data_IF_263605449977
#
_entry.id   IF_263605449977
#
_cell.length_a   1.000
_cell.length_b   1.000
_cell.length_c   1.000
_cell.angle_alpha   90.00
_cell.angle_beta   90.00
_cell.angle_gamma   90.00
#
_symmetry.space_group_name_H-M   'P 1'
#
loop_
_entity.id
_entity.type
_entity.pdbx_description
1 polymer ?
#
# COMPACT_ATOMS: atom_id res chain seq x y z
N UNK A 1 -18.19 0.52 18.84
CA UNK A 1 -16.70 1.08 18.62
C UNK A 1 -16.37 2.15 17.87
N UNK A 2 -15.84 3.01 18.03
CA UNK A 2 -15.86 4.33 17.39
C UNK A 2 -14.58 4.35 16.38
N UNK A 3 -15.76 4.80 15.28
CA UNK A 3 -14.53 4.98 13.49
C UNK A 3 -13.90 6.27 14.52
N UNK A 4 -12.62 5.41 14.85
CA UNK A 4 -11.72 6.71 14.74
C UNK A 4 -11.56 7.12 12.90
N UNK A 5 -11.69 8.09 12.89
CA UNK A 5 -11.05 9.30 11.34
C UNK A 5 -10.20 8.31 10.83
N UNK A 6 -10.24 7.71 10.41
CA UNK A 6 -9.25 7.08 9.13
C UNK A 6 -8.80 8.39 8.02
N UNK A 7 -7.97 9.59 8.64
CA UNK A 7 -7.70 10.75 7.99
C UNK A 7 -6.64 9.98 6.82
N UNK A 8 -7.77 9.95 5.57
CA UNK A 8 -6.91 9.89 4.00
C UNK A 8 -6.52 11.21 3.93
N UNK A 9 -5.63 10.88 2.84
CA UNK A 9 -4.68 12.15 2.49
C UNK A 9 -4.56 12.17 1.12
N UNK A 10 -5.07 13.42 0.37
CA UNK A 10 -4.77 13.42 -0.82
C UNK A 10 -3.38 13.43 -1.63
N UNK A 11 -2.78 12.88 -2.13
CA UNK A 11 -1.38 12.98 -2.91
C UNK A 11 -1.87 12.37 -4.20
N UNK A 12 -1.13 13.40 -5.57
CA UNK A 12 -0.98 12.84 -6.64
C UNK A 12 -2.00 12.15 -7.48
N UNK A 13 -3.89 12.92 -7.21
CA UNK A 13 -4.92 12.28 -7.25
C UNK A 13 -5.40 10.85 -6.46
N UNK A 14 -4.82 9.91 -5.39
CA UNK A 14 -4.88 9.17 -4.80
C UNK A 14 -5.20 9.30 -3.59
N UNK A 15 -6.08 8.68 -2.68
CA UNK A 15 -6.49 8.67 -1.74
C UNK A 15 -5.25 7.87 -0.28
N UNK A 16 -4.70 8.62 0.31
CA UNK A 16 -3.71 7.45 1.15
C UNK A 16 -3.53 7.69 2.25
N UNK A 17 -4.01 6.71 3.05
CA UNK A 17 -4.17 6.74 5.00
C UNK A 17 -2.81 6.88 5.20
N UNK A 18 -2.86 8.35 6.23
CA UNK A 18 -1.73 8.42 6.98
C UNK A 18 -1.23 7.28 7.12
N UNK A 19 -1.86 6.33 8.00
CA UNK A 19 -1.19 4.82 8.11
C UNK A 19 -0.72 4.36 7.90
N UNK A 20 -0.72 3.89 6.35
CA UNK A 20 0.00 3.20 5.99
C UNK A 20 0.83 4.26 4.78
N UNK A 21 0.99 5.11 4.76
CA UNK A 21 2.06 6.07 4.40
C UNK A 21 3.21 5.89 5.40
N UNK A 22 3.13 6.32 6.68
CA UNK A 22 3.90 5.81 7.70
C UNK A 22 4.60 4.89 7.64
N UNK A 23 3.84 3.77 7.79
CA UNK A 23 4.13 2.53 8.16
C UNK A 23 5.12 2.23 7.09
N UNK A 24 4.46 2.58 5.22
CA UNK A 24 5.30 1.98 4.31
C UNK A 24 6.80 2.66 4.22
N UNK A 25 6.50 4.09 4.92
CA UNK A 25 7.70 4.73 4.80
C UNK A 25 9.13 3.94 6.22
N UNK A 26 8.43 3.30 7.35
CA UNK A 26 9.18 2.79 8.34
C UNK A 26 9.77 1.63 7.98
N UNK A 27 9.17 1.16 7.48
CA UNK A 27 9.74 -0.34 6.93
C UNK A 27 10.50 -0.26 5.67
N UNK A 28 10.10 0.81 4.87
CA UNK A 28 11.04 0.83 3.57
C UNK A 28 12.52 1.29 4.16
N UNK A 29 12.43 2.66 5.45
CA UNK A 29 13.71 3.11 6.21
C UNK A 29 14.41 2.18 6.46
N UNK A 30 13.62 0.89 7.81
CA UNK A 30 14.44 0.13 8.86
C UNK A 30 15.04 -0.64 7.51
N UNK A 31 14.53 -1.34 6.53
CA UNK A 31 14.93 -2.49 5.51
C UNK A 31 16.40 -1.80 4.65
N UNK A 32 16.04 -0.66 4.57
CA UNK A 32 17.74 0.57 4.22
C UNK A 32 18.35 0.56 5.33
N UNK A 33 18.03 1.07 6.18
CA UNK A 33 19.60 1.05 7.17
C UNK A 33 20.09 -0.38 7.57
N UNK A 34 18.95 -1.27 8.14
CA UNK A 34 19.65 -2.48 8.44
C UNK A 34 20.76 -3.36 7.05
N UNK A 35 20.06 -3.07 5.76
CA UNK A 35 21.30 -3.60 4.16
C UNK A 35 22.21 -2.46 4.43
N UNK A 36 22.08 -1.10 5.27
CA UNK A 36 23.95 -0.64 4.83
C UNK A 36 24.29 -0.70 6.18
N UNK A 37 23.90 -1.51 7.00
CA UNK A 37 24.45 -1.89 8.07
C UNK A 37 25.18 -3.49 7.64
N UNK A 38 24.47 -4.03 6.68
CA UNK A 38 25.13 -5.28 6.18
C UNK A 38 26.33 -5.41 5.10
N UNK A 39 26.08 -4.06 4.39
CA UNK A 39 27.07 -3.29 3.46
C UNK A 39 28.13 -3.42 4.14
N UNK A 40 28.12 -2.11 5.13
CA UNK A 40 29.34 -1.70 6.24
C UNK A 40 30.07 -2.97 6.59
N UNK A 41 29.62 -4.03 7.40
CA UNK A 41 29.95 -5.20 7.73
C UNK A 41 30.49 -6.62 6.95
N UNK A 42 30.42 -6.10 5.34
CA UNK A 42 30.79 -6.86 4.41
C UNK A 42 31.97 -5.88 4.00
N UNK A 43 32.07 -4.74 4.33
CA UNK A 43 33.18 -4.25 3.18
C UNK A 43 32.96 -3.75 1.88
N UNK A 44 31.43 -3.57 1.91
CA UNK A 44 30.54 -3.67 0.34
C UNK A 44 30.43 -2.76 0.37
N UNK A 45 30.19 -2.18 -1.11
CA UNK A 45 29.34 -0.61 -1.62
C UNK A 45 27.95 -0.67 -0.62
N UNK A 46 28.10 0.41 0.37
CA UNK A 46 27.05 1.00 1.31
C UNK A 46 25.89 1.42 0.43
N UNK A 47 26.18 2.25 -1.13
CA UNK A 47 25.01 2.78 -2.03
C UNK A 47 24.51 1.63 -2.45
N UNK A 48 24.70 0.57 -2.92
CA UNK A 48 24.24 -0.36 -3.50
C UNK A 48 23.50 -1.19 -2.75
N UNK A 49 24.00 -1.53 -1.76
CA UNK A 49 22.94 -1.88 -0.33
C UNK A 49 21.80 -1.15 0.41
N UNK A 50 22.01 0.18 0.73
CA UNK A 50 20.94 0.66 0.83
C UNK A 50 19.93 0.70 -0.24
N UNK A 51 20.32 1.11 -1.69
CA UNK A 51 19.60 0.96 -2.94
C UNK A 51 18.72 -0.55 -2.45
N UNK A 52 19.63 -1.37 -2.60
CA UNK A 52 18.98 -3.32 -2.75
C UNK A 52 17.50 -3.31 -1.55
N UNK A 53 18.12 -2.91 -0.06
CA UNK A 53 17.25 -2.74 1.26
C UNK A 53 16.33 -1.82 0.76
N UNK A 54 16.06 -0.65 0.20
CA UNK A 54 15.17 0.43 0.04
C UNK A 54 14.20 -0.35 -1.04
N UNK A 55 14.51 -0.80 -2.48
CA UNK A 55 13.48 -1.58 -2.93
C UNK A 55 13.10 -3.13 -2.22
N UNK A 56 13.88 -3.73 -1.26
CA UNK A 56 13.16 -4.76 -1.05
C UNK A 56 12.18 -4.23 -0.18
N UNK A 57 12.18 -3.61 1.33
CA UNK A 57 11.35 -2.69 1.87
C UNK A 57 10.25 -2.00 1.31
N UNK A 58 10.40 -1.62 0.35
CA UNK A 58 9.17 -0.97 -0.81
C UNK A 58 8.34 -2.29 -1.20
N UNK A 59 9.10 -3.16 -1.95
CA UNK A 59 8.10 -4.51 -2.00
C UNK A 59 7.61 -5.34 -0.88
N UNK A 60 8.37 -5.62 -0.10
CA UNK A 60 7.40 -6.12 1.38
C UNK A 60 6.66 -4.95 2.14
N UNK A 61 6.31 -3.62 2.02
CA UNK A 61 5.38 -2.58 2.17
C UNK A 61 4.01 -3.04 0.93
N UNK A 62 4.14 -3.25 -0.28
CA UNK A 62 3.21 -3.50 -0.67
C UNK A 62 2.50 -4.78 -0.71
N UNK A 63 2.63 -5.80 0.17
CA UNK A 63 2.40 -7.07 0.78
C UNK A 63 2.04 -6.22 2.15
N UNK A 64 2.44 -5.56 2.86
CA UNK A 64 1.82 -4.87 4.14
C UNK A 64 0.55 -4.17 3.85
N UNK A 65 0.12 -3.52 2.93
CA UNK A 65 -0.88 -2.54 2.93
C UNK A 65 -1.76 -2.99 2.22
N UNK A 66 -2.35 -3.72 2.81
CA UNK A 66 -4.02 -4.51 2.20
C UNK A 66 -4.69 -3.36 1.02
N UNK A 67 -5.18 -3.93 0.02
CA UNK A 67 -6.32 -3.20 -0.98
C UNK A 67 -7.50 -2.32 -0.16
N UNK A 68 -7.97 -1.46 -0.25
CA UNK A 68 -8.83 -1.14 0.77
C UNK A 68 -10.18 -0.81 0.11
N UNK A 69 -10.03 -1.15 -0.82
CA UNK A 69 -11.57 -1.13 -1.65
C UNK A 69 -12.42 -2.74 -1.22
N UNK A 70 -13.17 -2.73 -1.17
CA UNK A 70 -14.05 -3.89 -0.91
C UNK A 70 -15.01 -3.54 -1.81
N UNK A 71 -14.82 -4.46 -3.04
CA UNK A 71 -15.96 -4.16 -4.08
C UNK A 71 -17.19 -5.40 -4.08
N UNK A 72 -18.21 -4.76 -3.73
CA UNK A 72 -19.19 -5.85 -3.14
C UNK A 72 -20.18 -5.79 -4.74
N UNK A 73 -20.34 -6.98 -5.43
CA UNK A 73 -21.18 -6.77 -6.88
C UNK A 73 -22.60 -6.65 -6.05
N UNK A 74 -23.47 -5.84 -6.61
CA UNK A 74 -25.08 -6.00 -6.69
C UNK A 74 -25.14 -6.21 -7.90
N UNK A 75 -26.15 -7.20 -7.72
CA UNK A 75 -27.02 -7.65 -8.79
C UNK A 75 -28.59 -6.70 -8.73
N UNK A 76 -28.50 -6.10 -10.24
CA UNK A 76 -29.50 -5.43 -10.57
C UNK A 76 -30.84 -6.12 -10.79
N UNK A 77 -31.53 -6.05 -9.71
CA UNK A 77 -33.15 -6.98 -9.80
C UNK A 77 -34.07 -6.33 -10.72
N UNK A 78 -33.77 -5.18 -11.34
CA UNK A 78 -34.71 -3.93 -11.63
C UNK A 78 -34.47 -3.97 -13.22
N UNK A 79 -33.70 -5.11 -14.09
CA UNK A 79 -34.29 -4.87 -15.74
C UNK A 79 -35.77 -5.14 -15.95
N UNK A 80 -36.89 -4.54 -15.75
CA UNK A 80 -38.26 -3.78 -15.92
C UNK A 80 -38.45 -5.41 -17.47
N UNK A 81 -39.49 -6.17 -16.85
CA UNK A 81 -40.12 -7.17 -18.26
C UNK A 81 -40.93 -5.69 -18.33
N UNK A 82 -40.71 -5.57 -19.98
CA UNK A 82 -40.92 -5.01 -21.36
C UNK A 82 -42.03 -5.65 -21.36
N UNK A 83 -43.35 -4.58 -22.09
CA UNK A 83 -44.53 -5.10 -22.36
C UNK A 83 -44.75 -6.08 -23.11
N UNK A 84 -45.57 -6.80 -23.37
CA UNK A 84 -46.24 -8.10 -23.66
C UNK A 84 -46.31 -7.10 -25.47
N UNK A 85 -45.68 -7.73 -26.42
CA UNK A 85 -45.96 -7.02 -27.71
C UNK A 85 -47.69 -6.77 -28.37
N UNK A 86 -47.73 -6.05 -28.91
CA UNK A 86 -49.20 -5.93 -29.39
C UNK A 86 -49.43 -6.92 -30.94
#
# INVERSE_FOLDING_TARGET
>A
MSQADEQYVEIWGDRVSMRDLVLALAVTAAATVAAVVVGRALGSSEFFWGLGGAVVGFGASMALVRPKRDVRIVADEDTEAGPPPA
#
